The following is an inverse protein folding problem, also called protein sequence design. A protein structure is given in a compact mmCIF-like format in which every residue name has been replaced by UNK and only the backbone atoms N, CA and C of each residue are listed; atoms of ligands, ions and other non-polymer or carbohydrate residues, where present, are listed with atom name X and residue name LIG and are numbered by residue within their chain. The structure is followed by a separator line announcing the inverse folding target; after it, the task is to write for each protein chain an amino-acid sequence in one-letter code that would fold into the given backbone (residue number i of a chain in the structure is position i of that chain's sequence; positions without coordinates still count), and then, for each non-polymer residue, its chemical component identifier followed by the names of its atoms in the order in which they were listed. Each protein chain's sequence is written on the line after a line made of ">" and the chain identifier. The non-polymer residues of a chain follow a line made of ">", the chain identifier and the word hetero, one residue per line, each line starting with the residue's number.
data_IF_012574221255
#
_entry.id   IF_012574221255
#
_cell.length_a   1.000
_cell.length_b   1.000
_cell.length_c   1.000
_cell.angle_alpha   90.00
_cell.angle_beta   90.00
_cell.angle_gamma   90.00
#
_symmetry.space_group_name_H-M   'P 1'
#
loop_
_entity.id
_entity.type
_entity.pdbx_description
1 polymer ?
#
# COMPACT_ATOMS: atom_id res chain seq x y z
N UNK A 1 -11.70 -10.96 11.68
CA UNK A 1 -10.99 -10.78 12.99
C UNK A 1 -12.19 -10.01 14.01
N UNK A 2 -11.94 -10.84 14.95
CA UNK A 2 -12.93 -10.93 16.45
C UNK A 2 -12.92 -8.94 16.47
N UNK A 3 -11.79 -8.73 16.72
CA UNK A 3 -11.28 -6.92 17.19
C UNK A 3 -10.98 -5.93 15.56
N UNK A 4 -11.88 -4.95 15.65
CA UNK A 4 -12.13 -3.87 14.61
C UNK A 4 -11.94 -2.69 15.17
N UNK A 5 -10.53 -2.28 15.45
CA UNK A 5 -10.35 -0.94 16.76
C UNK A 5 -10.32 0.18 15.99
N UNK A 6 -11.57 0.50 15.46
CA UNK A 6 -12.08 1.66 14.54
C UNK A 6 -11.76 2.89 15.40
N UNK A 7 -11.97 3.25 16.15
CA UNK A 7 -12.01 4.43 16.89
C UNK A 7 -10.33 4.58 17.41
N UNK A 8 -9.74 3.28 18.16
CA UNK A 8 -8.16 3.31 18.46
C UNK A 8 -7.84 3.93 16.95
N UNK A 9 -7.40 3.27 16.09
CA UNK A 9 -6.65 3.72 15.19
C UNK A 9 -7.17 4.67 14.30
N UNK A 10 -8.47 5.36 14.68
CA UNK A 10 -8.40 6.97 14.05
C UNK A 10 -7.95 7.86 15.30
N UNK A 11 -8.27 7.79 16.49
CA UNK A 11 -7.57 8.43 17.68
C UNK A 11 -5.84 8.39 16.98
N UNK A 12 -5.54 7.14 17.09
CA UNK A 12 -3.84 6.85 16.58
C UNK A 12 -3.33 8.00 15.42
N UNK A 13 -4.38 7.89 13.84
CA UNK A 13 -4.03 9.02 13.16
C UNK A 13 -3.54 10.15 13.43
N UNK A 14 -4.82 10.58 14.49
CA UNK A 14 -4.59 11.73 14.87
C UNK A 14 -3.81 12.47 15.62
N UNK A 15 -3.21 11.82 16.86
CA UNK A 15 -2.23 11.66 17.49
C UNK A 15 -0.52 11.67 16.34
N UNK A 16 -0.79 11.00 15.85
CA UNK A 16 0.47 10.55 15.23
C UNK A 16 0.95 12.07 13.94
N UNK A 17 -0.55 12.52 13.19
CA UNK A 17 -0.04 13.61 12.81
C UNK A 17 0.03 14.65 13.34
N UNK A 18 -0.42 14.96 14.59
CA UNK A 18 0.15 16.45 15.48
C UNK A 18 1.33 16.48 16.10
N UNK A 19 2.04 14.96 16.18
CA UNK A 19 3.00 15.00 16.48
C UNK A 19 4.47 15.20 15.15
N UNK A 20 3.65 15.08 14.17
CA UNK A 20 5.05 14.51 13.34
C UNK A 20 5.12 13.26 12.78
N UNK A 21 4.87 12.25 13.59
CA UNK A 21 5.12 10.99 13.24
C UNK A 21 4.51 10.09 12.63
N UNK A 22 5.47 9.58 11.27
CA UNK A 22 4.82 8.60 10.42
C UNK A 22 3.78 7.59 10.97
N UNK A 23 2.77 7.20 10.24
CA UNK A 23 1.54 6.43 10.66
C UNK A 23 2.66 5.43 9.24
N UNK A 24 2.48 3.87 10.11
CA UNK A 24 3.00 3.22 9.09
C UNK A 24 2.06 2.02 9.20
N UNK A 25 1.08 1.47 8.22
CA UNK A 25 0.37 0.54 8.10
C UNK A 25 0.82 -0.72 7.55
N UNK A 26 0.91 -1.90 7.98
CA UNK A 26 1.25 -3.29 7.23
C UNK A 26 -0.12 -3.43 6.52
N UNK A 27 -0.32 -3.27 5.79
CA UNK A 27 -1.23 -4.10 4.70
C UNK A 27 -1.06 -5.21 3.80
N UNK A 28 0.14 -6.30 4.12
CA UNK A 28 0.33 -7.22 3.43
C UNK A 28 -0.42 -8.15 3.75
N UNK A 29 -1.38 -8.56 4.63
CA UNK A 29 -2.75 -9.34 4.35
C UNK A 29 -3.61 -8.33 4.20
N UNK A 30 -4.37 -7.44 4.79
CA UNK A 30 -5.55 -6.64 4.55
C UNK A 30 -5.43 -6.13 2.69
N UNK A 31 -4.51 -5.37 2.82
CA UNK A 31 -4.05 -4.99 1.71
C UNK A 31 -5.04 -5.75 -0.24
N UNK A 32 -6.04 -5.19 -0.25
CA UNK A 32 -6.65 -5.71 -1.54
C UNK A 32 -7.36 -6.88 -0.89
N UNK A 33 -7.38 -7.58 -0.05
CA UNK A 33 -8.06 -8.48 0.58
C UNK A 33 -9.75 -7.95 1.23
N UNK A 34 -9.30 -6.70 2.29
CA UNK A 34 -10.62 -6.51 2.84
C UNK A 34 -11.60 -5.42 2.06
N UNK A 35 -10.72 -4.47 1.31
CA UNK A 35 -11.44 -3.68 0.40
C UNK A 35 -10.75 -3.44 -0.88
N UNK A 36 -11.04 -2.76 -1.90
CA UNK A 36 -10.08 -2.45 -2.74
C UNK A 36 -9.15 -1.91 -2.21
N UNK A 37 -9.36 -0.73 -1.47
CA UNK A 37 -8.22 0.40 -0.53
C UNK A 37 -7.81 -0.34 0.53
N UNK A 38 -8.00 -1.52 0.85
CA UNK A 38 -7.38 -1.81 2.04
C UNK A 38 -7.84 -1.51 3.47
N UNK A 39 -7.07 -1.49 4.23
CA UNK A 39 -7.59 -1.57 5.57
C UNK A 39 -7.47 -0.05 6.09
N UNK A 40 -7.13 1.31 4.82
CA UNK A 40 -7.06 2.30 5.02
C UNK A 40 -8.43 2.65 4.62
N UNK A 41 -8.86 2.25 3.31
CA UNK A 41 -9.98 2.26 3.11
C UNK A 41 -11.12 2.09 4.21
N UNK A 42 -10.87 0.65 4.81
CA UNK A 42 -12.19 0.12 5.45
C UNK A 42 -12.37 1.13 6.96
N UNK A 43 -11.11 1.19 7.24
CA UNK A 43 -11.15 2.22 8.23
C UNK A 43 -11.06 3.78 8.23
N UNK A 44 -11.13 4.49 7.05
CA UNK A 44 -11.40 5.89 6.55
C UNK A 44 -9.76 6.61 7.19
N UNK A 45 -8.80 5.93 6.88
CA UNK A 45 -7.71 5.93 7.68
C UNK A 45 -6.55 6.49 5.73
N UNK A 46 -5.94 7.67 6.18
CA UNK A 46 -4.58 7.86 5.34
C UNK A 46 -3.56 7.67 6.36
N UNK A 47 -2.43 6.52 5.77
CA UNK A 47 -1.53 6.03 6.72
C UNK A 47 -0.41 6.91 5.62
N UNK A 48 0.84 7.50 6.54
CA UNK A 48 1.86 7.95 5.64
C UNK A 48 2.67 6.95 4.90
N UNK A 49 2.90 6.02 5.49
CA UNK A 49 3.55 4.84 4.88
C UNK A 49 2.78 3.38 4.44
N UNK A 50 2.79 2.64 3.83
CA UNK A 50 2.11 1.52 3.82
C UNK A 50 2.91 0.21 2.95
N UNK A 51 2.72 -0.96 3.44
CA UNK A 51 3.57 -1.74 3.23
C UNK A 51 2.10 -2.93 2.73
N UNK A 52 2.63 -3.42 1.14
CA UNK A 52 2.04 -4.46 0.96
C UNK A 52 2.96 -5.66 0.36
N UNK A 53 2.38 -7.03 0.00
CA UNK A 53 2.22 -8.16 -0.48
C UNK A 53 1.41 -9.24 -0.46
N UNK A 54 1.42 -10.36 -0.67
CA UNK A 54 0.27 -11.43 -0.67
C UNK A 54 -0.39 -11.36 -1.76
N UNK A 55 -1.40 -10.81 -1.62
CA UNK A 55 -2.24 -10.79 -3.14
C UNK A 55 -1.91 -9.79 -4.10
N UNK A 56 -1.09 -8.52 -3.88
CA UNK A 56 -0.30 -8.28 -4.62
C UNK A 56 0.48 -9.09 -5.63
N UNK A 57 1.39 -9.65 -5.48
CA UNK A 57 1.55 -10.54 -6.35
C UNK A 57 1.26 -11.52 -7.56
N UNK A 58 -0.16 -11.98 -7.40
CA UNK A 58 -0.56 -13.18 -7.67
C UNK A 58 -0.13 -13.92 -8.07
N UNK A 59 0.14 -14.63 -6.80
CA UNK A 59 0.75 -16.04 -6.55
C UNK A 59 2.71 -16.07 -6.62
N UNK A 60 3.23 -14.60 -7.38
CA UNK A 60 4.42 -14.58 -7.02
C UNK A 60 5.01 -13.73 -6.03
N UNK A 61 6.46 -13.84 -5.83
CA UNK A 61 7.12 -12.79 -4.47
C UNK A 61 7.19 -11.84 -4.71
N UNK A 62 6.42 -10.39 -4.29
CA UNK A 62 6.25 -9.31 -4.29
C UNK A 62 6.89 -9.02 -2.58
N UNK A 63 7.10 -7.94 -2.10
CA UNK A 63 7.02 -6.77 -1.18
C UNK A 63 6.40 -5.51 -2.14
N UNK A 64 5.98 -4.88 -1.73
CA UNK A 64 6.32 -3.19 -2.34
C UNK A 64 5.87 -2.14 -0.82
N UNK A 65 6.51 -1.01 -0.61
CA UNK A 65 6.28 0.05 0.26
C UNK A 65 5.61 1.20 -0.80
N UNK A 66 4.54 2.26 -0.05
CA UNK A 66 4.10 3.22 -0.88
C UNK A 66 3.85 4.14 0.29
N UNK A 67 3.64 5.03 -0.31
CA UNK A 67 3.60 6.36 0.62
C UNK A 67 2.52 7.45 -0.02
N UNK A 68 2.47 8.56 1.00
CA UNK A 68 1.83 9.78 0.80
C UNK A 68 2.81 10.72 1.63
N UNK A 69 3.62 11.38 0.86
CA UNK A 69 4.71 12.39 1.55
C UNK A 69 5.59 12.50 1.33
N UNK A 70 6.50 12.00 0.18
CA UNK A 70 7.90 12.03 -0.14
C UNK A 70 8.87 11.25 0.31
N UNK A 71 8.14 10.54 1.72
CA UNK A 71 9.44 9.32 2.10
C UNK A 71 9.58 8.52 0.97
N UNK A 72 9.20 7.98 0.18
CA UNK A 72 9.64 7.00 -0.60
C UNK A 72 10.77 7.68 -1.84
N UNK A 73 11.05 8.95 -1.80
CA UNK A 73 11.76 10.04 -2.21
C UNK A 73 13.06 10.20 -1.90
N UNK A 74 13.32 9.43 -0.60
CA UNK A 74 14.55 8.93 0.08
C UNK A 74 15.55 8.09 -0.49
N UNK A 75 14.64 6.85 -1.45
CA UNK A 75 15.01 6.30 -2.18
C UNK A 75 16.00 6.75 -3.40
N UNK A 76 15.04 7.70 -4.40
CA UNK A 76 15.92 8.01 -5.65
C UNK A 76 16.11 9.55 -5.74
N UNK A 77 15.75 10.46 -4.69
CA UNK A 77 16.27 11.45 -4.45
C UNK A 77 14.51 12.55 -4.99
N UNK A 78 13.64 12.04 -5.20
CA UNK A 78 12.65 12.90 -5.54
C UNK A 78 12.33 13.10 -7.36
N UNK A 79 11.17 13.28 -7.42
CA UNK A 79 10.69 13.69 -8.73
C UNK A 79 11.71 14.91 -9.56
N UNK A 80 11.84 14.75 -10.69
CA UNK A 80 12.38 15.43 -11.65
C UNK A 80 11.86 15.67 -12.74
N UNK A 81 12.20 16.45 -13.66
CA UNK A 81 11.82 16.58 -15.13
C UNK A 81 13.00 16.51 -16.06
N UNK A 82 12.67 16.24 -17.40
CA UNK A 82 13.46 16.27 -18.79
C UNK A 82 13.40 17.99 -19.07
N UNK A 83 14.22 18.66 -19.72
CA UNK A 83 14.23 20.50 -20.21
C UNK A 83 13.99 20.85 -19.60
N UNK A 84 13.81 20.95 -18.53
CA UNK A 84 13.85 21.96 -17.17
C UNK A 84 15.39 21.86 -16.25
N UNK A 85 15.30 22.51 -15.17
CA UNK A 85 16.75 22.59 -14.30
C UNK A 85 16.16 21.92 -12.96
N UNK A 86 15.10 20.71 -12.61
CA UNK A 86 15.15 20.24 -11.59
C UNK A 86 16.30 19.12 -11.66
N UNK A 87 15.92 19.10 -10.53
CA UNK A 87 17.14 17.76 -9.96
C UNK A 87 16.20 16.82 -8.76
N UNK A 88 16.98 15.14 -8.60
CA UNK A 88 16.42 14.47 -7.38
C UNK A 88 17.49 15.47 -6.12
N UNK A 89 16.64 16.57 -5.35
CA UNK A 89 16.84 17.38 -3.90
C UNK A 89 16.73 16.80 -2.68
N UNK A 90 16.15 15.15 -3.18
CA UNK A 90 15.80 15.01 -1.42
C UNK A 90 17.19 13.84 -1.20
N UNK A 91 18.07 13.82 0.47
CA UNK A 91 18.50 13.06 0.41
C UNK A 91 18.19 11.70 0.73
N UNK A 92 19.44 10.50 0.00
CA UNK A 92 19.00 9.51 -0.27
C UNK A 92 19.36 8.18 0.85
N UNK A 93 18.59 7.15 1.34
CA UNK A 93 19.19 6.59 2.15
C UNK A 93 19.78 5.02 0.99
N UNK A 94 20.08 3.75 1.01
CA UNK A 94 20.40 3.01 0.32
C UNK A 94 19.24 1.92 0.25
N UNK A 95 18.83 1.39 -0.95
CA UNK A 95 17.91 0.14 -1.25
C UNK A 95 18.66 -0.45 -2.74
N UNK A 96 18.23 -1.56 -2.00
CA UNK A 96 19.08 -2.65 -3.70
C UNK A 96 18.00 -4.19 -3.29
N UNK A 97 18.23 -4.80 -4.41
CA UNK A 97 17.78 -6.14 -4.47
C UNK A 97 17.65 -6.64 -5.73
N UNK A 98 18.72 -8.00 -6.24
CA UNK A 98 18.42 -8.59 -7.66
C UNK A 98 17.16 -8.81 -8.29
N UNK A 99 15.93 -9.10 -7.25
CA UNK A 99 14.62 -9.50 -7.96
C UNK A 99 13.83 -8.59 -7.91
N UNK A 100 13.97 -7.37 -7.54
CA UNK A 100 13.57 -6.04 -7.34
C UNK A 100 12.27 -5.85 -9.05
N UNK A 101 11.37 -5.72 -8.81
CA UNK A 101 10.57 -5.40 -9.85
C UNK A 101 11.30 -7.08 -11.15
N UNK A 102 10.98 -8.16 -10.50
CA UNK A 102 11.12 -9.07 -11.46
C UNK A 102 10.12 -9.26 -12.35
N UNK A 103 10.48 -8.94 -13.60
CA UNK A 103 9.62 -9.30 -15.36
C UNK A 103 8.00 -9.93 -14.91
N UNK A 104 8.18 -11.35 -14.83
CA UNK A 104 7.23 -11.86 -14.22
C UNK A 104 6.22 -11.73 -13.04
N UNK A 105 6.45 -10.83 -12.19
CA UNK A 105 5.92 -10.53 -11.27
C UNK A 105 5.44 -9.54 -11.05
N UNK A 106 6.14 -8.64 -12.29
CA UNK A 106 5.29 -7.13 -12.15
C UNK A 106 3.94 -7.04 -13.07
N UNK A 107 4.14 -8.81 -14.42
CA UNK A 107 3.62 -8.84 -15.00
C UNK A 107 2.41 -9.30 -14.60
N UNK A 108 2.15 -10.26 -13.34
CA UNK A 108 1.10 -11.10 -12.06
C UNK A 108 0.58 -9.72 -11.19
N UNK A 109 1.58 -9.15 -11.09
CA UNK A 109 0.59 -7.62 -10.32
C UNK A 109 0.31 -7.07 -11.04
N UNK A 110 0.37 -6.78 -12.18
CA UNK A 110 -0.47 -5.67 -13.40
C UNK A 110 -1.80 -6.44 -13.72
N UNK A 111 -1.88 -7.63 -13.94
CA UNK A 111 -2.56 -8.65 -13.99
C UNK A 111 -3.67 -8.68 -13.17
N UNK A 112 -3.05 -8.96 -11.84
CA UNK A 112 -3.94 -8.99 -10.58
C UNK A 112 -4.89 -7.50 -10.38
N UNK A 113 -3.81 -6.48 -9.65
CA UNK A 113 -4.84 -5.30 -9.80
C UNK A 113 -5.71 -4.61 -11.10
N UNK A 114 -5.50 -4.93 -11.85
CA UNK A 114 -6.52 -4.75 -13.26
C UNK A 114 -7.43 -5.71 -13.25
N UNK A 115 -7.72 -6.66 -12.92
CA UNK A 115 -8.83 -7.76 -12.18
C UNK A 115 -9.29 -7.44 -11.40
N UNK A 116 -8.41 -6.76 -10.07
CA UNK A 116 -9.59 -6.46 -8.72
C UNK A 116 -9.63 -5.27 -8.88
N UNK A 117 -9.35 -4.01 -9.52
CA UNK A 117 -9.94 -2.78 -10.67
C UNK A 117 -11.18 -2.92 -11.04
N UNK A 118 -11.53 -3.92 -12.00
CA UNK A 118 -12.13 -4.53 -13.18
C UNK A 118 -13.35 -4.74 -12.45
N UNK A 119 -13.57 -5.76 -11.56
CA UNK A 119 -15.08 -6.43 -10.61
C UNK A 119 -15.43 -5.57 -9.76
N UNK A 120 -13.77 -4.21 -8.89
CA UNK A 120 -14.72 -3.48 -8.45
C UNK A 120 -15.14 -4.23 -6.79
N UNK A 121 -15.63 -2.77 -5.75
CA UNK A 121 -15.55 -3.86 -4.72
C UNK A 121 -16.38 -4.51 -4.02
N UNK A 122 -16.92 -5.13 -5.27
CA UNK A 122 -18.20 -6.38 -5.29
C UNK A 122 -17.99 -7.68 -5.29
N UNK A 123 -16.26 -7.87 -5.42
CA UNK A 123 -15.85 -8.51 -5.22
C UNK A 123 -15.35 -8.95 -3.81
N UNK A 124 -14.75 -8.16 -3.21
CA UNK A 124 -14.29 -8.42 -1.94
C UNK A 124 -15.45 -8.02 -0.87
N UNK A 125 -16.77 -7.29 -1.13
CA UNK A 125 -17.74 -7.91 -0.61
C UNK A 125 -18.19 -9.25 -0.79
N UNK A 126 -18.39 -10.01 -1.88
CA UNK A 126 -18.96 -11.17 -2.01
C UNK A 126 -18.65 -12.35 -1.29
N UNK A 127 -16.76 -12.33 -1.44
CA UNK A 127 -16.15 -12.97 -0.83
C UNK A 127 -15.98 -12.65 0.80
N UNK A 128 -16.35 -11.71 1.14
CA UNK A 128 -16.73 -11.49 2.68
C UNK A 128 -17.45 -12.25 3.36
N UNK A 129 -18.86 -12.23 2.79
CA UNK A 129 -19.99 -12.57 2.89
C UNK A 129 -20.62 -14.21 2.83
N UNK A 130 -19.65 -14.59 1.89
CA UNK A 130 -18.91 -16.07 2.23
C UNK A 130 -18.62 -17.02 3.16
N UNK A 131 -17.32 -16.12 3.34
CA UNK A 131 -16.37 -16.24 4.68
C UNK A 131 -17.39 -16.29 6.00
N UNK A 132 -17.98 -15.12 6.76
CA UNK A 132 -18.67 -15.64 7.29
C UNK A 132 -19.71 -16.13 7.17
N UNK A 133 -20.83 -16.59 6.37
CA UNK A 133 -21.14 -18.21 6.62
C UNK A 133 -20.62 -19.09 6.68
N UNK A 134 -19.28 -19.55 6.48
CA UNK A 134 -18.40 -20.81 7.31
C UNK A 134 -18.42 -20.76 8.81
#
# INVERSE_FOLDING_TARGET
>A
PNLQPRAFLQALRTMTRKAGVPLIFDEVITGFRLHPGGAQAWYGIEADLVTYGKVLGGGMAIGAVADRGGFVDRIDGGDWNYGDASYPAVETTFSAGTFCKHPLTMATTVATLSHLKSQGPALQENLSRRAAGL
#
